data_IF_050874173668
#
_entry.id   IF_050874173668
#
_cell.length_a   1.000
_cell.length_b   1.000
_cell.length_c   1.000
_cell.angle_alpha   90.00
_cell.angle_beta   90.00
_cell.angle_gamma   90.00
#
_symmetry.space_group_name_H-M   'P 1'
#
loop_
_entity.id
_entity.type
_entity.pdbx_description
1 polymer ?
#
# COMPACT_ATOMS: atom_id res chain seq x y z
N UNK A 1 -32.27 2.73 3.75
CA UNK A 1 -30.94 2.09 3.61
C UNK A 1 -30.30 1.96 4.62
N UNK A 2 -29.92 0.54 5.01
CA UNK A 2 -29.42 -0.13 5.97
C UNK A 2 -27.88 0.12 6.11
N UNK A 3 -28.05 1.16 7.69
CA UNK A 3 -26.31 1.31 7.53
C UNK A 3 -25.67 0.13 8.06
N UNK A 4 -24.50 0.40 7.34
CA UNK A 4 -23.75 -0.65 7.59
C UNK A 4 -23.29 -0.86 9.01
N UNK A 5 -23.06 -1.84 9.82
CA UNK A 5 -22.48 -1.47 11.45
C UNK A 5 -21.15 -1.33 11.12
N UNK A 6 -20.62 -0.01 11.87
CA UNK A 6 -19.03 0.17 11.97
C UNK A 6 -18.70 -1.03 12.40
N UNK A 7 -17.81 -1.26 12.30
CA UNK A 7 -16.86 -2.62 12.91
C UNK A 7 -15.68 -1.57 14.09
N UNK A 8 -15.56 -1.68 14.89
CA UNK A 8 -14.71 -1.19 16.14
C UNK A 8 -13.02 -2.51 15.76
N UNK A 9 -12.11 -1.98 15.70
CA UNK A 9 -10.92 -2.58 15.74
C UNK A 9 -10.90 -2.10 17.14
N UNK A 10 -11.03 -2.93 18.77
CA UNK A 10 -10.06 -2.71 20.01
C UNK A 10 -8.84 -2.86 20.05
N UNK A 11 -8.03 -4.37 18.79
CA UNK A 11 -6.72 -4.75 18.86
C UNK A 11 -5.59 -3.48 18.40
N UNK A 12 -5.22 -2.31 18.61
CA UNK A 12 -3.91 -1.72 17.98
C UNK A 12 -3.30 -2.44 17.44
N UNK A 13 -2.13 -1.53 17.59
CA UNK A 13 -1.00 -2.13 16.98
C UNK A 13 0.17 -2.76 18.12
N UNK A 14 0.73 -3.91 17.82
CA UNK A 14 1.75 -4.20 18.75
C UNK A 14 3.42 -3.58 19.32
N UNK A 15 3.56 -3.51 20.56
CA UNK A 15 4.69 -2.88 20.67
C UNK A 15 6.03 -3.76 20.83
N UNK A 16 5.96 -5.06 21.25
CA UNK A 16 6.46 -6.13 21.50
C UNK A 16 7.06 -7.29 20.25
N UNK A 17 7.31 -6.28 19.04
CA UNK A 17 8.10 -7.17 18.09
C UNK A 17 9.12 -7.54 18.14
N UNK A 18 9.75 -8.86 17.40
CA UNK A 18 10.55 -9.12 17.39
C UNK A 18 11.36 -8.71 16.43
N UNK A 19 12.90 -8.91 17.05
CA UNK A 19 13.84 -8.29 16.07
C UNK A 19 14.03 -9.29 14.56
N UNK A 20 14.17 -8.09 13.23
CA UNK A 20 14.83 -8.85 12.38
C UNK A 20 15.50 -10.21 12.36
N UNK A 21 15.59 -11.54 11.81
CA UNK A 21 16.50 -12.45 11.55
C UNK A 21 17.41 -12.39 10.67
N UNK A 22 17.38 -11.41 9.81
CA UNK A 22 18.52 -10.62 8.72
C UNK A 22 19.04 -9.42 8.85
N UNK A 23 19.93 -9.25 8.41
CA UNK A 23 20.45 -7.85 8.32
C UNK A 23 19.70 -7.10 7.55
N UNK A 24 18.82 -6.08 7.46
CA UNK A 24 18.17 -5.37 6.66
C UNK A 24 18.94 -4.26 6.61
N UNK A 25 18.99 -3.78 5.07
CA UNK A 25 19.65 -3.18 4.23
C UNK A 25 19.44 -2.00 4.88
N UNK A 26 20.40 -0.73 4.73
CA UNK A 26 20.27 0.70 4.77
C UNK A 26 19.53 1.30 3.45
N UNK A 27 18.94 1.78 4.33
CA UNK A 27 17.82 2.66 3.20
C UNK A 27 16.52 1.86 3.00
N UNK A 28 15.85 0.94 3.86
CA UNK A 28 15.07 -0.12 3.60
C UNK A 28 13.71 0.65 3.98
N UNK A 29 13.02 0.41 3.14
CA UNK A 29 11.43 1.23 2.89
C UNK A 29 10.35 0.11 3.19
N UNK A 30 9.45 0.61 4.24
CA UNK A 30 8.15 0.35 4.51
C UNK A 30 6.93 0.65 3.41
N UNK A 31 6.39 -0.14 2.09
CA UNK A 31 6.14 0.51 1.48
C UNK A 31 4.37 0.60 1.65
N UNK A 32 4.00 0.65 2.54
CA UNK A 32 2.45 0.37 2.71
C UNK A 32 2.50 0.38 4.48
N UNK A 33 1.86 1.16 4.89
CA UNK A 33 1.27 1.95 6.25
C UNK A 33 0.23 3.06 6.63
N UNK A 34 -0.57 2.97 7.31
CA UNK A 34 -1.18 3.84 8.29
C UNK A 34 -0.67 4.39 8.62
N UNK A 35 -1.40 5.65 9.24
CA UNK A 35 -1.66 6.69 10.47
C UNK A 35 -2.64 7.22 10.56
N UNK A 36 -2.98 6.59 12.37
CA UNK A 36 -4.55 7.04 12.76
C UNK A 36 -4.15 8.34 13.93
N UNK A 37 -4.00 9.05 13.58
CA UNK A 37 -3.82 10.30 14.32
C UNK A 37 -5.07 10.75 15.65
N UNK A 38 -4.56 11.58 16.59
CA UNK A 38 -5.47 12.10 17.16
C UNK A 38 -7.08 12.23 16.68
N UNK A 39 -8.17 11.82 17.37
CA UNK A 39 -9.48 11.76 16.42
C UNK A 39 -9.60 13.63 16.61
N UNK A 40 -9.45 14.05 17.44
CA UNK A 40 -9.76 16.13 17.66
C UNK A 40 -9.63 16.96 16.87
N UNK A 41 -8.03 16.42 16.23
CA UNK A 41 -7.23 17.29 14.94
C UNK A 41 -7.74 16.52 13.81
N UNK A 42 -7.95 15.11 13.89
CA UNK A 42 -8.19 14.18 12.21
C UNK A 42 -9.85 13.82 12.45
N UNK A 43 -10.77 14.12 12.46
CA UNK A 43 -12.09 13.32 12.85
C UNK A 43 -12.07 12.56 11.40
N UNK A 44 -12.59 11.26 11.80
CA UNK A 44 -12.82 10.40 10.86
C UNK A 44 -14.64 10.62 10.19
N UNK A 45 -14.15 10.13 8.42
CA UNK A 45 -15.45 10.21 7.88
C UNK A 45 -16.70 9.69 8.77
N UNK A 46 -17.71 9.71 8.63
CA UNK A 46 -18.82 9.63 9.18
C UNK A 46 -19.96 8.25 8.44
N UNK A 47 -18.74 8.43 6.91
CA UNK A 47 -19.41 7.01 6.54
C UNK A 47 -18.38 5.80 6.28
N UNK A 48 -17.84 5.94 7.58
CA UNK A 48 -16.59 5.26 7.39
C UNK A 48 -17.00 3.31 7.66
N UNK A 49 -16.50 2.62 7.18
CA UNK A 49 -16.90 1.27 7.23
C UNK A 49 -15.95 0.57 8.66
N UNK A 50 -15.07 1.52 9.28
CA UNK A 50 -14.25 1.05 10.64
C UNK A 50 -13.62 1.74 11.29
N UNK A 51 -13.51 1.74 12.46
CA UNK A 51 -13.03 2.79 13.43
C UNK A 51 -11.69 2.20 14.13
N UNK A 52 -10.64 2.39 13.86
CA UNK A 52 -9.36 2.45 14.98
C UNK A 52 -9.35 2.91 15.70
N UNK A 53 -8.05 2.04 16.28
CA UNK A 53 -7.59 2.86 17.83
C UNK A 53 -6.26 3.74 17.05
N UNK A 54 -5.88 4.42 17.77
CA UNK A 54 -4.50 5.59 16.98
C UNK A 54 -3.88 4.97 17.41
N UNK A 55 -3.00 5.29 16.46
CA UNK A 55 -1.61 5.24 15.67
C UNK A 55 -1.08 6.18 15.16
N UNK A 56 -0.11 6.49 15.91
CA UNK A 56 0.37 7.96 15.29
C UNK A 56 1.71 7.46 14.72
N UNK A 57 2.37 8.93 14.12
CA UNK A 57 3.58 8.52 13.56
C UNK A 57 4.48 8.02 14.48
N UNK A 58 4.35 9.01 15.93
CA UNK A 58 5.59 8.23 16.68
C UNK A 58 5.68 6.99 17.16
N UNK A 59 4.27 6.63 17.20
CA UNK A 59 4.26 5.06 17.57
C UNK A 59 4.95 4.30 16.49
N UNK A 60 4.58 4.61 15.34
CA UNK A 60 5.48 4.46 13.76
C UNK A 60 6.55 4.24 13.65
N UNK A 61 6.75 5.53 13.89
CA UNK A 61 8.46 5.40 14.27
C UNK A 61 9.35 4.38 14.92
N UNK A 62 8.68 4.14 16.64
CA UNK A 62 9.43 3.24 17.25
C UNK A 62 9.65 1.63 16.85
N UNK A 63 8.21 1.32 16.28
CA UNK A 63 7.98 0.19 15.47
C UNK A 63 9.31 -0.10 13.85
N UNK A 64 9.15 0.81 13.37
CA UNK A 64 10.46 1.30 11.99
C UNK A 64 11.84 1.19 12.64
N UNK A 65 11.72 1.53 13.75
CA UNK A 65 13.22 1.65 14.63
C UNK A 65 13.50 0.43 14.62
N UNK A 66 12.57 -0.61 15.70
CA UNK A 66 13.10 -1.33 15.86
C UNK A 66 13.43 -2.79 14.50
N UNK A 67 12.85 -2.49 13.29
CA UNK A 67 12.59 -3.30 12.20
C UNK A 67 13.81 -2.68 11.80
N UNK A 68 14.71 -1.67 12.15
CA UNK A 68 15.61 -1.45 10.84
C UNK A 68 15.32 -0.64 9.73
N UNK A 69 13.98 0.00 9.60
CA UNK A 69 12.83 0.69 8.36
C UNK A 69 13.17 2.10 8.08
N UNK A 70 13.80 2.30 7.54
CA UNK A 70 14.75 3.83 7.54
C UNK A 70 13.59 4.98 7.09
N UNK A 71 12.72 4.40 5.84
CA UNK A 71 11.97 4.93 5.01
C UNK A 71 10.53 4.47 4.76
N UNK A 72 9.48 5.24 4.81
CA UNK A 72 7.80 4.78 4.36
C UNK A 72 7.01 5.24 3.22
N UNK A 73 6.08 4.54 3.06
CA UNK A 73 4.85 4.95 2.07
C UNK A 73 3.89 5.23 2.81
N UNK A 74 2.91 6.61 3.64
CA UNK A 74 1.93 6.00 3.96
C UNK A 74 0.99 6.38 2.98
N UNK A 75 -0.08 5.71 3.19
CA UNK A 75 -1.24 5.45 2.17
C UNK A 75 -2.33 5.72 3.24
N UNK A 76 -3.05 6.42 2.32
CA UNK A 76 -4.31 6.93 3.17
C UNK A 76 -5.20 5.80 3.35
N UNK A 77 -5.82 5.77 4.61
CA UNK A 77 -6.93 4.54 4.92
C UNK A 77 -7.71 5.43 4.69
N UNK A 78 -8.87 4.33 4.48
CA UNK A 78 -10.72 4.44 3.64
C UNK A 78 -11.49 5.29 4.60
N UNK A 79 -11.39 5.10 6.60
CA UNK A 79 -12.03 5.90 7.17
C UNK A 79 -12.06 7.28 7.36
N UNK A 80 -10.44 7.93 6.35
CA UNK A 80 -10.39 9.74 6.47
C UNK A 80 -11.46 9.80 4.96
N UNK A 81 -11.48 9.38 4.16
CA UNK A 81 -11.61 8.73 2.64
C UNK A 81 -10.86 9.88 1.65
N UNK A 82 -11.27 10.90 1.33
CA UNK A 82 -10.03 12.24 0.69
C UNK A 82 -9.86 13.58 1.50
N UNK A 83 -9.83 13.01 2.39
CA UNK A 83 -9.40 14.16 3.68
C UNK A 83 -8.01 13.56 3.87
N UNK A 84 -7.04 13.37 3.71
CA UNK A 84 -5.41 13.47 3.58
C UNK A 84 -4.81 14.08 4.20
N UNK A 85 -5.06 15.24 5.35
CA UNK A 85 -4.50 15.73 6.22
C UNK A 85 -3.34 14.90 7.25
N UNK A 86 -3.65 14.29 7.97
CA UNK A 86 -3.45 13.49 8.91
C UNK A 86 -2.15 12.48 8.35
N UNK A 87 -2.06 12.22 7.19
CA UNK A 87 -1.13 11.53 6.07
C UNK A 87 -0.48 12.09 5.60
N UNK A 88 -0.62 13.27 5.08
CA UNK A 88 -0.05 14.41 4.75
C UNK A 88 1.09 15.11 5.98
N UNK A 89 0.48 15.53 7.11
CA UNK A 89 1.42 16.02 8.04
C UNK A 89 2.41 15.06 8.55
N UNK A 90 2.00 13.77 8.66
CA UNK A 90 3.03 12.86 9.13
C UNK A 90 4.37 12.93 8.27
N UNK A 91 4.07 12.64 6.76
CA UNK A 91 4.89 13.03 5.77
C UNK A 91 5.36 14.38 5.90
N UNK A 92 5.31 15.41 5.78
CA UNK A 92 6.11 16.65 6.49
C UNK A 92 6.98 16.18 7.75
N UNK A 93 6.56 15.41 8.54
CA UNK A 93 7.17 15.25 10.00
C UNK A 93 8.45 14.13 9.63
N UNK A 94 8.22 13.84 9.11
CA UNK A 94 9.51 12.41 8.56
C UNK A 94 10.41 12.89 8.01
N UNK A 95 10.69 14.29 8.06
CA UNK A 95 12.59 14.78 7.20
C UNK A 95 12.71 14.17 6.12
N UNK A 96 11.97 13.95 5.32
CA UNK A 96 11.72 13.34 3.75
C UNK A 96 11.97 12.26 3.46
N UNK A 97 11.93 11.53 4.48
CA UNK A 97 11.96 9.80 4.41
C UNK A 97 10.94 9.19 4.59
N UNK A 98 9.55 10.02 4.49
CA UNK A 98 7.97 9.53 3.85
C UNK A 98 8.02 9.87 2.54
N UNK A 99 6.89 9.39 1.76
CA UNK A 99 5.93 9.89 0.93
C UNK A 99 4.81 9.51 0.77
N UNK A 100 3.64 10.07 0.30
CA UNK A 100 2.02 9.78 0.69
C UNK A 100 1.71 8.90 -0.81
N UNK A 101 0.45 8.53 -0.33
CA UNK A 101 -0.63 7.63 -1.36
C UNK A 101 -1.67 8.21 -0.78
N UNK A 102 -2.04 9.50 -1.73
CA UNK A 102 -3.44 10.01 -1.29
C UNK A 102 -4.73 9.11 -2.01
N UNK A 103 -5.99 9.68 -1.21
CA UNK A 103 -7.44 9.31 -2.13
C UNK A 103 -7.89 10.96 -2.74
N UNK A 104 -8.33 11.17 -3.68
CA UNK A 104 -9.03 12.52 -4.45
C UNK A 104 -10.28 11.96 -4.85
N UNK A 105 -10.64 12.75 -4.92
CA UNK A 105 -12.42 13.11 -5.63
C UNK A 105 -11.98 13.16 -7.43
N UNK A 106 -13.05 12.68 -7.69
CA UNK A 106 -13.02 12.51 -9.46
C UNK A 106 -12.70 13.65 -9.95
N UNK A 107 -13.33 15.00 -9.42
CA UNK A 107 -13.08 16.36 -9.63
C UNK A 107 -11.90 16.83 -9.23
N UNK A 108 -10.79 16.48 -8.82
CA UNK A 108 -9.44 16.68 -8.09
C UNK A 108 -9.00 17.85 -9.11
N UNK A 109 -8.94 18.98 -8.70
CA UNK A 109 -8.26 19.84 -9.62
C UNK A 109 -6.68 19.38 -9.13
N UNK A 110 -6.13 20.24 -10.48
CA UNK A 110 -4.19 20.15 -10.73
C UNK A 110 -3.52 20.79 -10.12
N UNK A 111 -4.25 22.73 -9.08
CA UNK A 111 -3.64 22.66 -8.44
C UNK A 111 -3.86 22.06 -6.93
N UNK A 112 -4.82 21.39 -6.39
CA UNK A 112 -4.74 20.35 -5.49
C UNK A 112 -3.81 19.53 -5.65
N UNK A 113 -4.14 19.18 -6.53
CA UNK A 113 -2.81 17.80 -6.69
C UNK A 113 -1.29 18.23 -7.01
N UNK A 114 -0.91 19.72 -7.00
CA UNK A 114 0.18 20.12 -7.12
C UNK A 114 0.83 20.28 -5.59
N UNK A 115 -0.15 20.68 -4.60
CA UNK A 115 -0.33 21.10 -3.72
C UNK A 115 0.10 20.44 -2.22
N UNK A 116 -0.70 18.69 -2.48
CA UNK A 116 -0.03 17.10 -2.54
C UNK A 116 1.20 17.17 -3.34
N UNK A 117 1.13 16.95 -3.90
CA UNK A 117 3.07 16.80 -4.31
C UNK A 117 4.11 17.31 -3.65
N UNK A 118 3.75 18.96 -3.77
CA UNK A 118 4.79 19.18 -2.90
C UNK A 118 5.04 18.94 -1.36
N UNK A 119 3.71 18.49 -1.12
CA UNK A 119 3.36 17.77 0.52
C UNK A 119 4.17 16.16 0.30
N UNK A 120 5.15 16.16 -0.49
CA UNK A 120 5.06 14.50 -0.71
C UNK A 120 4.23 13.17 -1.41
N UNK A 121 3.08 13.82 -1.53
CA UNK A 121 2.57 12.87 -2.70
C UNK A 121 3.09 12.41 -3.78
N UNK A 122 2.94 11.30 -4.23
CA UNK A 122 3.66 10.11 -5.47
C UNK A 122 2.40 9.55 -5.59
N UNK A 123 1.65 9.50 -5.38
CA UNK A 123 0.20 8.48 -6.11
C UNK A 123 -1.26 8.63 -5.38
N UNK A 124 -2.36 8.03 -6.29
CA UNK A 124 -3.75 8.26 -5.52
C UNK A 124 -3.62 6.87 -5.89
N UNK A 125 -4.75 6.13 -4.41
CA UNK A 125 -5.43 4.68 -4.25
C UNK A 125 -6.43 4.85 -4.59
N UNK A 126 -7.28 3.59 -4.81
CA UNK A 126 -8.25 3.68 -5.19
C UNK A 126 -8.89 2.40 -4.39
N UNK A 127 -9.68 2.52 -3.97
CA UNK A 127 -10.65 1.63 -3.25
C UNK A 127 -11.62 0.29 -4.24
N UNK A 128 -11.35 -0.47 -5.11
CA UNK A 128 -12.05 -1.45 -5.80
C UNK A 128 -13.31 -2.04 -5.18
N UNK A 129 -12.83 -2.49 -3.73
CA UNK A 129 -13.96 -3.52 -2.98
C UNK A 129 -14.96 -2.92 -2.54
N UNK A 130 -14.68 -1.74 -1.79
CA UNK A 130 -15.63 -0.77 -1.17
C UNK A 130 -17.01 -0.16 -1.78
N UNK A 131 -17.70 -0.19 -1.12
CA UNK A 131 -18.83 0.65 -2.16
C UNK A 131 -18.60 2.22 -1.96
N UNK A 132 -18.43 3.03 -3.06
CA UNK A 132 -18.26 4.07 -2.57
C UNK A 132 -17.18 4.75 -3.18
N UNK A 133 -16.09 3.72 -3.70
CA UNK A 133 -15.03 3.96 -4.40
C UNK A 133 -15.13 4.64 -5.82
N UNK A 134 -13.64 5.26 -6.46
CA UNK A 134 -13.93 5.53 -7.94
C UNK A 134 -14.04 4.19 -8.90
N UNK A 135 -15.27 4.93 -9.34
CA UNK A 135 -15.88 4.27 -10.94
C UNK A 135 -14.38 3.97 -11.86
N UNK A 136 -14.36 3.26 -12.69
CA UNK A 136 -13.50 3.08 -13.10
C UNK A 136 -13.49 3.99 -14.97
N UNK A 137 -13.69 4.55 -14.74
CA UNK A 137 -14.43 5.85 -15.92
C UNK A 137 -13.24 7.06 -15.31
N UNK A 138 -13.72 7.34 -13.79
CA UNK A 138 -13.19 8.56 -13.06
C UNK A 138 -11.95 7.64 -12.73
N UNK A 139 -11.55 6.48 -12.29
CA UNK A 139 -10.20 6.03 -12.26
C UNK A 139 -9.22 6.67 -13.49
N UNK A 140 -9.70 6.81 -14.95
CA UNK A 140 -9.18 6.88 -16.29
C UNK A 140 -8.67 8.10 -16.15
N UNK A 141 -9.66 9.02 -15.91
CA UNK A 141 -9.68 10.75 -15.79
C UNK A 141 -8.36 11.04 -14.81
N UNK A 142 -8.82 10.34 -13.52
CA UNK A 142 -7.58 10.92 -12.85
C UNK A 142 -6.51 10.33 -13.10
N UNK A 143 -6.47 9.01 -13.85
CA UNK A 143 -5.01 9.03 -13.73
C UNK A 143 -4.34 9.86 -15.26
N UNK A 144 -5.18 10.26 -16.20
CA UNK A 144 -4.77 11.42 -16.89
C UNK A 144 -4.08 12.53 -16.22
N UNK A 145 -4.74 13.36 -15.12
CA UNK A 145 -4.20 14.12 -14.04
C UNK A 145 -2.80 14.15 -13.99
N UNK A 146 -2.74 12.55 -13.03
CA UNK A 146 -1.43 12.23 -12.36
C UNK A 146 -0.44 11.78 -12.84
N UNK A 147 -0.40 11.92 -14.45
CA UNK A 147 0.23 11.58 -15.50
C UNK A 147 1.14 12.47 -15.07
N UNK A 148 1.11 13.66 -15.08
CA UNK A 148 1.74 15.29 -14.94
C UNK A 148 2.44 14.94 -14.55
N UNK A 149 2.35 14.64 -12.98
CA UNK A 149 3.45 14.57 -11.44
C UNK A 149 3.82 13.21 -11.71
N UNK A 150 4.03 12.14 -12.86
CA UNK A 150 4.57 11.30 -12.61
C UNK A 150 4.24 10.30 -11.37
N UNK A 151 3.21 10.28 -10.99
CA UNK A 151 2.20 9.43 -10.19
C UNK A 151 2.10 8.29 -10.54
N UNK A 152 1.92 7.06 -9.68
CA UNK A 152 1.14 6.18 -9.85
C UNK A 152 -0.39 5.73 -9.58
N UNK A 153 -0.79 4.98 -9.87
CA UNK A 153 -2.40 4.21 -9.47
C UNK A 153 -2.30 3.36 -8.63
N UNK A 154 -2.78 3.46 -7.00
CA UNK A 154 -2.70 2.14 -6.40
C UNK A 154 -4.07 1.65 -6.35
N UNK A 155 -4.16 0.60 -6.19
CA UNK A 155 -5.63 -0.01 -6.63
C UNK A 155 -5.51 -0.93 -5.35
N UNK A 156 -6.81 -1.24 -4.75
CA UNK A 156 -7.21 -2.37 -4.03
C UNK A 156 -8.38 -2.48 -4.16
N UNK A 157 -7.98 -3.73 -5.00
CA UNK A 157 -8.83 -4.94 -5.58
C UNK A 157 -8.80 -6.19 -5.57
N UNK A 158 -10.01 -7.17 -5.86
CA UNK A 158 -9.96 -8.47 -5.93
C UNK A 158 -9.29 -9.04 -6.78
N UNK A 159 -8.27 -9.72 -7.24
CA UNK A 159 -8.01 -10.82 -8.51
C UNK A 159 -8.50 -11.47 -9.59
N UNK A 160 -10.12 -11.69 -8.68
CA UNK A 160 -11.35 -11.98 -9.91
C UNK A 160 -11.71 -11.25 -10.68
N UNK A 161 -11.60 -9.80 -10.13
CA UNK A 161 -12.16 -8.99 -11.43
C UNK A 161 -10.63 -8.72 -12.44
N UNK A 162 -10.14 -9.22 -12.08
CA UNK A 162 -8.43 -8.47 -13.45
C UNK A 162 -8.95 -9.07 -14.96
N UNK A 163 -9.59 -10.23 -15.03
CA UNK A 163 -10.32 -11.00 -16.25
C UNK A 163 -11.11 -9.75 -17.07
N UNK A 164 -12.00 -9.31 -16.44
CA UNK A 164 -12.22 -8.16 -16.62
C UNK A 164 -11.82 -7.04 -17.23
N UNK A 165 -10.93 -6.47 -16.17
CA UNK A 165 -10.29 -5.02 -15.93
C UNK A 165 -9.08 -4.94 -16.67
N UNK A 166 -8.39 -6.26 -17.51
CA UNK A 166 -6.75 -6.28 -17.68
C UNK A 166 -6.90 -5.26 -19.21
N UNK A 167 -7.90 -5.44 -19.67
CA UNK A 167 -7.32 -4.64 -20.86
C UNK A 167 -7.80 -3.12 -20.52
N UNK A 168 -8.47 -2.64 -19.63
CA UNK A 168 -8.29 -1.00 -19.68
C UNK A 168 -7.35 -0.67 -18.70
N UNK A 169 -6.95 -1.50 -17.67
CA UNK A 169 -5.78 -1.66 -17.31
C UNK A 169 -4.65 -1.72 -18.10
N UNK A 170 -4.04 -2.16 -19.04
CA UNK A 170 -3.11 -1.75 -20.04
C UNK A 170 -3.22 -0.76 -20.58
N UNK A 171 -4.18 0.21 -20.11
CA UNK A 171 -4.36 1.36 -21.45
C UNK A 171 -4.42 2.53 -20.58
N UNK A 172 -4.25 2.83 -19.47
CA UNK A 172 -3.85 3.93 -18.08
C UNK A 172 -2.28 4.46 -18.66
N UNK A 173 -2.44 5.52 -18.29
CA UNK A 173 -1.29 6.28 -18.91
C UNK A 173 -0.17 6.27 -17.67
N UNK A 174 -0.61 5.85 -16.51
CA UNK A 174 0.52 5.59 -15.44
C UNK A 174 1.07 3.61 -14.66
N UNK A 175 2.08 3.98 -14.18
CA UNK A 175 1.86 2.83 -13.37
C UNK A 175 0.98 2.43 -12.76
N UNK A 176 0.74 1.42 -12.53
CA UNK A 176 -0.25 0.33 -11.19
C UNK A 176 0.66 -0.30 -10.42
N UNK A 177 0.06 0.25 -9.07
CA UNK A 177 0.34 -0.42 -8.03
C UNK A 177 -0.47 -1.47 -7.38
N UNK A 178 -0.24 -3.01 -7.16
CA UNK A 178 -1.69 -3.43 -6.93
C UNK A 178 -1.34 -3.66 -4.97
N UNK A 179 -2.13 -3.11 -4.12
CA UNK A 179 -2.24 -3.38 -3.06
C UNK A 179 -2.56 -4.89 -2.71
N UNK A 180 -1.79 -5.62 -1.51
CA UNK A 180 -1.65 -6.93 -1.03
C UNK A 180 -2.24 -8.35 -2.06
N UNK A 181 -0.65 -7.78 -3.26
CA UNK A 181 -0.86 -9.16 -4.32
C UNK A 181 -2.15 -9.08 -5.17
N UNK A 182 -3.34 -8.17 -4.87
CA UNK A 182 -4.91 -8.04 -5.43
C UNK A 182 -5.66 -8.94 -4.28
N UNK A 183 -5.77 -9.16 -3.62
CA UNK A 183 -6.06 -10.32 -2.97
C UNK A 183 -6.02 -11.51 -3.45
N UNK A 184 -5.16 -12.04 -3.88
CA UNK A 184 -4.76 -13.16 -4.64
C UNK A 184 -4.74 -14.38 -3.07
N UNK A 185 -6.37 -15.22 -3.39
CA UNK A 185 -6.06 -16.43 -2.00
C UNK A 185 -4.92 -17.37 -2.27
N UNK A 186 -4.76 -17.90 -1.55
CA UNK A 186 -3.91 -19.51 -1.75
C UNK A 186 -4.72 -20.70 -1.88
N UNK A 187 -5.82 -20.27 -1.77
CA UNK A 187 -6.71 -21.62 -1.99
C UNK A 187 -6.98 -21.67 -3.26
N UNK A 188 -6.79 -20.27 -3.93
CA UNK A 188 -7.43 -20.42 -5.12
C UNK A 188 -5.90 -20.87 -6.51
N UNK A 189 -4.93 -22.07 -5.67
CA UNK A 189 -3.95 -22.05 -6.38
C UNK A 189 -3.44 -20.79 -7.25
N UNK A 190 -2.28 -21.51 -7.74
CA UNK A 190 -1.52 -20.63 -8.96
C UNK A 190 -1.80 -20.35 -10.23
N UNK A 191 -3.04 -21.36 -11.02
CA UNK A 191 -3.54 -20.86 -11.81
C UNK A 191 -4.98 -20.23 -12.06
N UNK A 192 -4.90 -19.72 -11.23
CA UNK A 192 -6.42 -18.67 -10.76
C UNK A 192 -6.04 -17.48 -11.68
N UNK A 193 -6.87 -17.52 -12.83
CA UNK A 193 -6.83 -16.77 -13.82
C UNK A 193 -6.67 -15.58 -13.32
N UNK A 194 -6.70 -14.48 -12.19
CA UNK A 194 -6.88 -13.04 -12.29
C UNK A 194 -5.05 -13.49 -11.68
N UNK A 195 -4.47 -14.04 -11.06
CA UNK A 195 -3.09 -14.17 -10.45
C UNK A 195 -2.35 -14.40 -11.61
N UNK A 196 -2.78 -15.38 -12.63
CA UNK A 196 -2.02 -14.88 -14.15
C UNK A 196 -2.18 -13.63 -14.47
N UNK A 197 -2.97 -13.14 -15.03
CA UNK A 197 -2.96 -11.67 -15.25
C UNK A 197 -2.42 -10.67 -14.20
N UNK A 198 -2.28 -11.13 -13.36
CA UNK A 198 -1.43 -10.40 -12.34
C UNK A 198 0.31 -10.49 -12.86
N UNK A 199 0.59 -11.66 -12.86
CA UNK A 199 2.34 -12.27 -13.21
C UNK A 199 2.37 -11.60 -15.11
N UNK A 200 1.39 -11.65 -15.99
CA UNK A 200 1.59 -10.75 -17.51
C UNK A 200 1.18 -9.54 -17.13
N UNK A 201 0.86 -8.43 -16.18
CA UNK A 201 0.91 -7.73 -16.32
C UNK A 201 2.08 -6.71 -15.41
N UNK A 202 2.82 -7.93 -14.64
CA UNK A 202 4.14 -7.39 -13.72
C UNK A 202 5.17 -7.89 -15.04
N UNK A 203 4.72 -8.51 -15.50
CA UNK A 203 6.64 -9.08 -16.59
C UNK A 203 6.26 -8.06 -17.99
N UNK A 204 5.24 -7.60 -18.28
CA UNK A 204 4.94 -6.29 -18.96
C UNK A 204 5.59 -4.79 -18.33
N UNK A 205 6.06 -4.89 -17.13
CA UNK A 205 6.67 -3.52 -16.79
C UNK A 205 5.91 -2.19 -16.16
N UNK A 206 4.79 -2.40 -16.46
CA UNK A 206 3.87 -1.60 -16.34
C UNK A 206 3.10 -1.49 -14.89
N UNK A 207 3.13 -2.57 -13.89
CA UNK A 207 2.76 -2.91 -13.32
C UNK A 207 3.84 -3.18 -11.84
N UNK A 208 2.92 -2.87 -10.26
CA UNK A 208 3.78 -3.10 -9.19
C UNK A 208 3.40 -4.04 -8.31
N UNK A 209 3.62 -4.99 -7.68
CA UNK A 209 2.72 -5.65 -6.50
C UNK A 209 3.66 -5.15 -4.95
N UNK A 210 3.17 -5.28 -3.92
CA UNK A 210 2.65 -4.91 -2.73
C UNK A 210 2.95 -6.64 -1.92
N UNK A 211 3.60 -7.01 -1.62
CA UNK A 211 4.03 -8.11 -0.97
C UNK A 211 3.24 -7.37 0.52
N UNK A 212 2.43 -7.57 1.16
CA UNK A 212 1.88 -6.88 2.01
C UNK A 212 0.80 -7.39 3.06
N UNK A 213 0.15 -7.17 3.70
CA UNK A 213 -1.00 -7.14 5.01
C UNK A 213 -0.72 -9.05 5.41
N UNK A 214 -0.87 -9.13 6.77
CA UNK A 214 -1.43 -10.41 7.29
C UNK A 214 -2.55 -10.96 7.09
N UNK A 215 -3.53 -10.30 6.31
CA UNK A 215 -4.61 -11.28 6.04
C UNK A 215 -4.34 -12.24 4.89
N UNK A 216 -3.57 -11.61 3.87
CA UNK A 216 -3.06 -12.30 2.97
C UNK A 216 -2.08 -12.72 2.72
N UNK A 217 -1.17 -13.41 3.78
CA UNK A 217 0.78 -13.58 3.60
C UNK A 217 0.29 -14.82 2.51
N UNK A 218 1.52 -13.92 1.45
CA UNK A 218 1.77 -14.84 0.06
C UNK A 218 2.78 -16.24 0.47
N UNK A 219 2.42 -17.18 -0.20
CA UNK A 219 2.72 -18.73 0.33
C UNK A 219 4.41 -17.98 -0.56
N UNK A 220 5.46 -19.10 0.15
CA UNK A 220 6.88 -18.91 -0.46
C UNK A 220 6.90 -19.25 -2.54
N UNK A 221 6.08 -20.02 -2.79
CA UNK A 221 5.45 -20.16 -3.99
C UNK A 221 4.91 -18.75 -5.15
N UNK A 222 4.23 -18.33 -4.61
CA UNK A 222 3.11 -16.92 -4.78
C UNK A 222 4.32 -16.23 -5.21
N UNK A 223 5.00 -15.74 -4.22
CA UNK A 223 6.00 -14.33 -3.68
C UNK A 223 7.20 -15.07 -4.50
N UNK A 224 7.76 -15.89 -4.92
CA UNK A 224 8.68 -16.20 -5.60
C UNK A 224 8.24 -16.44 -7.56
N UNK A 225 7.06 -16.31 -7.86
CA UNK A 225 6.32 -16.76 -8.97
C UNK A 225 6.18 -15.02 -9.41
N UNK A 226 5.62 -14.22 -8.56
CA UNK A 226 5.97 -12.77 -8.65
C UNK A 226 7.17 -12.11 -8.90
N UNK A 227 8.15 -12.57 -8.17
CA UNK A 227 9.72 -11.93 -8.29
C UNK A 227 10.07 -12.83 -9.78
N UNK A 228 9.74 -13.70 -10.45
CA UNK A 228 10.43 -14.43 -11.02
C UNK A 228 9.90 -13.48 -12.88
N UNK A 229 8.37 -12.95 -12.40
CA UNK A 229 7.53 -12.45 -13.72
C UNK A 229 8.63 -11.25 -13.80
N UNK A 230 8.96 -10.30 -12.41
CA UNK A 230 9.32 -8.93 -12.92
C UNK A 230 9.86 -8.54 -11.39
N UNK A 231 11.36 -8.82 -10.98
CA UNK A 231 11.66 -8.62 -9.45
C UNK A 231 11.99 -7.27 -9.56
N UNK A 232 12.21 -6.23 -10.58
CA UNK A 232 12.06 -4.69 -9.99
C UNK A 232 11.04 -3.97 -9.68
N UNK A 233 9.69 -4.83 -9.83
CA UNK A 233 8.45 -4.91 -9.37
C UNK A 233 7.61 -5.26 -8.55
N UNK A 234 8.76 -5.80 -7.41
CA UNK A 234 8.08 -6.19 -6.32
C UNK A 234 8.43 -4.90 -4.71
N UNK A 235 7.43 -5.03 -4.46
CA UNK A 235 7.30 -3.89 -3.06
C UNK A 235 7.14 -4.67 -1.57
N UNK A 236 7.82 -4.46 -0.88
CA UNK A 236 7.24 -4.81 0.34
C UNK A 236 6.79 -3.85 1.37
N UNK A 237 5.70 -3.87 2.48
CA UNK A 237 5.10 -3.22 3.85
C UNK A 237 4.57 -4.05 4.68
N UNK A 238 4.34 -3.79 5.99
CA UNK A 238 4.17 -4.38 7.10
C UNK A 238 2.26 -4.35 6.87
N UNK A 239 2.28 -3.05 6.82
CA UNK A 239 0.13 -3.24 6.68
C UNK A 239 0.15 -2.35 7.97
N UNK A 240 1.02 -1.49 8.55
CA UNK A 240 0.92 -1.44 9.91
C UNK A 240 -0.25 -0.24 10.19
N UNK A 241 -1.44 0.25 10.90
CA UNK A 241 -0.90 -0.62 12.02
C UNK A 241 -2.41 -1.63 12.18
N UNK A 242 -2.63 -2.72 11.09
CA UNK A 242 -3.19 -3.44 10.65
C UNK A 242 -4.78 -3.32 11.24
N UNK A 243 -5.07 -2.37 10.88
CA UNK A 243 -6.28 -1.33 11.32
C UNK A 243 -8.02 -2.62 10.77
N UNK A 244 -7.58 -3.11 9.82
CA UNK A 244 -8.96 -4.31 9.58
C UNK A 244 -8.53 -5.34 10.29
N UNK A 245 -7.79 -5.86 10.53
CA UNK A 245 -7.06 -7.25 11.21
C UNK A 245 -8.13 -7.87 12.64
N UNK A 246 -8.93 -8.88 12.06
CA UNK A 246 -10.22 -9.13 13.19
C UNK A 246 -9.42 -10.14 14.69
N UNK A 247 -7.93 -10.14 14.25
CA UNK A 247 -7.45 -11.85 15.15
C UNK A 247 -6.13 -11.07 16.27
N UNK A 248 -5.83 -11.81 16.79
CA UNK A 248 -4.38 -11.62 17.61
C UNK A 248 -3.46 -10.32 16.43
N UNK A 249 -3.12 -9.47 16.79
CA UNK A 249 -2.22 -8.35 15.67
C UNK A 249 -1.05 -8.97 15.59
N UNK A 250 -0.91 -9.21 14.55
CA UNK A 250 0.48 -9.51 13.74
C UNK A 250 1.80 -9.19 14.62
N UNK A 251 2.75 -9.90 14.49
CA UNK A 251 4.23 -9.32 14.73
C UNK A 251 4.85 -9.02 13.71
N UNK A 252 5.31 -7.49 13.50
CA UNK A 252 5.82 -6.57 12.08
C UNK A 252 7.23 -7.16 12.02
N UNK A 253 8.09 -7.81 13.18
CA UNK A 253 8.97 -8.18 12.97
C UNK A 253 8.90 -9.77 11.95
N UNK A 254 8.30 -10.81 12.68
CA UNK A 254 7.85 -12.02 11.42
C UNK A 254 7.19 -11.90 10.09
N UNK A 255 6.60 -10.69 10.20
CA UNK A 255 5.96 -9.98 8.72
C UNK A 255 7.19 -9.88 7.78
N UNK A 256 8.53 -9.01 8.38
CA UNK A 256 9.76 -8.52 7.69
C UNK A 256 10.09 -9.97 7.27
N UNK A 257 10.58 -10.95 8.22
CA UNK A 257 11.37 -11.79 7.85
C UNK A 257 10.59 -12.79 6.98
N UNK A 258 9.74 -12.74 6.95
CA UNK A 258 8.67 -13.62 5.97
C UNK A 258 9.25 -13.85 4.66
N UNK A 259 10.08 -12.69 4.53
CA UNK A 259 10.51 -11.65 3.09
C UNK A 259 11.74 -12.81 2.98
N UNK A 260 12.70 -13.22 4.20
CA UNK A 260 13.79 -13.92 3.87
C UNK A 260 13.04 -14.95 3.55
N UNK A 261 12.51 -16.10 3.56
CA UNK A 261 11.81 -17.25 3.58
C UNK A 261 11.19 -17.02 1.89
N UNK A 262 10.86 -15.71 1.58
CA UNK A 262 10.08 -15.88 0.11
C UNK A 262 11.64 -15.70 -0.97
N UNK A 263 12.44 -15.02 -0.58
CA UNK A 263 13.66 -14.52 -1.36
C UNK A 263 14.81 -14.75 -0.43
N UNK A 264 15.35 -15.98 -0.54
CA UNK A 264 16.87 -16.03 -0.06
C UNK A 264 17.77 -15.46 -0.43
N UNK A 265 17.65 -15.07 -1.44
CA UNK A 265 18.87 -14.23 -2.20
C UNK A 265 18.84 -12.87 -1.53
N UNK A 266 20.03 -12.14 -0.65
CA UNK A 266 19.86 -10.94 -0.79
C UNK A 266 19.60 -10.01 -1.64
N UNK A 267 20.00 -9.70 -3.01
CA UNK A 267 19.47 -9.29 -4.10
C UNK A 267 18.42 -8.64 -4.11
N UNK A 268 17.29 -9.92 -4.38
CA UNK A 268 15.92 -9.73 -4.07
C UNK A 268 15.62 -8.86 -3.10
N UNK A 269 15.63 -9.42 -1.97
CA UNK A 269 15.24 -8.19 -0.65
C UNK A 269 15.87 -6.94 -0.57
N UNK A 270 16.80 -6.75 -1.10
CA UNK A 270 18.14 -5.41 -1.31
C UNK A 270 16.68 -4.81 -2.37
N UNK A 271 16.34 -5.49 -3.33
CA UNK A 271 15.15 -4.67 -4.69
C UNK A 271 14.47 -4.05 -3.54
N UNK A 272 13.35 -5.03 -2.97
CA UNK A 272 12.09 -5.12 -2.39
C UNK A 272 11.76 -4.13 -1.61
N UNK A 273 13.21 -3.85 -0.83
CA UNK A 273 13.15 -2.74 0.61
C UNK A 273 13.81 -1.67 -0.09
N UNK A 274 14.58 -1.17 -0.86
CA UNK A 274 15.00 -0.45 -1.26
C UNK A 274 15.32 0.20 -2.40
N UNK A 275 15.64 -0.79 -3.63
CA UNK A 275 16.16 0.14 -5.06
C UNK A 275 14.68 0.27 -5.59
N UNK A 276 13.48 -0.91 -5.35
CA UNK A 276 11.73 -0.33 -6.00
C UNK A 276 11.31 0.39 -5.32
N UNK A 277 11.32 0.71 -4.23
CA UNK A 277 11.02 1.80 -3.47
C UNK A 277 11.38 3.49 -4.32
N UNK A 278 12.39 3.14 -3.86
CA UNK A 278 13.42 4.57 -4.71
C UNK A 278 12.65 4.85 -5.93
N UNK A 279 13.13 3.86 -6.71
CA UNK A 279 12.38 3.92 -8.12
C UNK A 279 10.92 4.41 -8.11
N UNK A 280 10.40 4.04 -7.16
CA UNK A 280 8.64 4.55 -7.53
C UNK A 280 8.34 5.64 -6.71
N UNK A 281 9.00 6.14 -5.59
CA UNK A 281 8.55 7.09 -4.68
C UNK A 281 9.36 7.70 -4.32
N UNK A 282 10.74 8.14 -4.43
CA UNK A 282 12.24 8.98 -4.25
C UNK A 282 12.87 9.48 -5.50
N UNK A 283 12.59 8.78 -6.35
CA UNK A 283 13.32 9.95 -7.68
C UNK A 283 12.54 11.00 -7.91
N UNK A 284 13.17 11.85 -7.77
CA UNK A 284 13.14 13.33 -8.56
C UNK A 284 12.03 13.35 -9.99
N UNK A 285 10.47 13.98 -10.18
CA UNK A 285 9.95 13.94 -11.10
C UNK A 285 10.26 14.36 -12.42
#
# INVERSE_FOLDING_TARGET
MSKSAITTNSNGFRRDISAPRFAVPAGACDCHMHIVGPLARYPFNENRSLTPPQATWEDYRATATQLGLERCVIVQPSFYASDNECTLDAVSRSGGRARAVVVVEENVTTATLRAMHERGARGVRAQMISKGGLSFDALESVSARIATFGWHLQLYLDSRDLPDLAGRLRRLPVPIVFDHMAQTLESSGTDEPGFRILLDLLAGGRAWVKLSSAHFPPSSERARLLAQANPERILWGTDWPHVSYGGAVPDDGALLDALANWFPDEQLRTKALVSNPDRLYFQPA
#
